data_IF_692121612323
#
_entry.id   IF_692121612323
#
_cell.length_a   1.000
_cell.length_b   1.000
_cell.length_c   1.000
_cell.angle_alpha   90.00
_cell.angle_beta   90.00
_cell.angle_gamma   90.00
#
_symmetry.space_group_name_H-M   'P 1'
#
loop_
_entity.id
_entity.type
_entity.pdbx_description
1 polymer ?
#
# COMPACT_ATOMS: atom_id res chain seq x y z
N UNK A 1 14.39 -14.66 -7.29
CA UNK A 1 14.34 -13.51 -8.10
C UNK A 1 13.79 -12.26 -7.91
N UNK A 2 14.53 -10.92 -8.14
CA UNK A 2 13.88 -9.91 -7.29
C UNK A 2 12.58 -9.36 -7.47
N UNK A 3 11.56 -9.31 -6.52
CA UNK A 3 10.25 -8.99 -6.53
C UNK A 3 10.14 -7.19 -7.73
N UNK A 4 11.21 -6.51 -7.75
CA UNK A 4 11.04 -4.98 -8.41
C UNK A 4 11.42 -4.96 -9.79
N UNK A 5 12.39 -5.87 -9.95
CA UNK A 5 12.84 -6.69 -11.70
C UNK A 5 11.29 -7.25 -11.98
N UNK A 6 10.55 -8.19 -11.18
CA UNK A 6 9.56 -9.08 -12.08
C UNK A 6 8.72 -8.03 -12.19
N UNK A 7 8.22 -6.89 -11.47
CA UNK A 7 7.24 -5.78 -11.66
C UNK A 7 7.48 -4.90 -12.51
N UNK A 8 8.67 -4.65 -12.49
CA UNK A 8 9.22 -3.64 -14.03
C UNK A 8 8.79 -4.42 -15.16
N UNK A 9 9.32 -5.89 -15.34
CA UNK A 9 9.49 -6.46 -16.69
C UNK A 9 8.25 -7.00 -16.52
N UNK A 10 7.22 -6.94 -16.13
CA UNK A 10 5.62 -7.43 -16.56
C UNK A 10 4.92 -6.07 -16.41
N UNK A 11 5.06 -4.79 -16.07
CA UNK A 11 4.48 -3.54 -16.55
C UNK A 11 5.14 -3.12 -18.06
N UNK A 12 6.59 -3.05 -17.93
CA UNK A 12 7.20 -3.00 -19.37
C UNK A 12 6.38 -4.17 -20.80
N UNK A 13 6.52 -5.04 -20.44
CA UNK A 13 5.78 -5.97 -21.34
C UNK A 13 4.37 -5.80 -21.56
N UNK A 14 3.29 -5.73 -20.69
CA UNK A 14 2.39 -5.10 -20.92
C UNK A 14 2.08 -3.71 -21.52
N UNK A 15 2.87 -2.88 -21.57
CA UNK A 15 2.78 -2.02 -21.83
C UNK A 15 2.88 -1.38 -23.71
N UNK A 16 4.12 -2.49 -23.57
CA UNK A 16 4.81 -2.96 -25.06
C UNK A 16 3.69 -3.68 -25.62
N UNK A 17 2.98 -4.61 -25.46
CA UNK A 17 1.78 -4.95 -25.88
C UNK A 17 0.60 -4.53 -26.79
N UNK A 18 0.65 -3.30 -25.42
CA UNK A 18 -0.91 -2.67 -26.45
C UNK A 18 -0.29 -1.47 -27.32
N UNK A 19 -1.37 -1.44 -28.23
CA UNK A 19 -1.20 -0.51 -29.08
C UNK A 19 -2.42 0.51 -28.84
N UNK A 20 -1.70 2.23 -28.95
CA UNK A 20 -3.09 3.52 -28.37
C UNK A 20 -4.38 3.40 -28.89
N UNK A 21 -4.38 2.89 -30.08
CA UNK A 21 -5.70 2.22 -30.68
C UNK A 21 -6.38 1.96 -29.86
N UNK A 22 -5.85 0.02 -29.66
CA UNK A 22 -6.72 -0.73 -28.81
C UNK A 22 -6.77 0.08 -27.37
N UNK A 23 -6.23 0.98 -27.02
CA UNK A 23 -6.28 1.80 -25.91
C UNK A 23 -7.38 2.95 -26.16
N UNK A 24 -7.54 3.28 -27.14
CA UNK A 24 -9.02 4.52 -27.41
C UNK A 24 -8.31 5.33 -27.56
N UNK A 25 -6.90 5.73 -27.72
CA UNK A 25 -6.07 6.90 -27.83
C UNK A 25 -5.94 6.97 -29.36
N UNK A 26 -6.10 8.07 -29.81
CA UNK A 26 -5.98 9.09 -31.36
C UNK A 26 -4.64 8.69 -31.30
N UNK A 27 -4.07 8.48 -32.74
CA UNK A 27 -2.63 8.78 -33.09
C UNK A 27 -2.38 9.99 -33.21
N UNK A 28 -2.55 10.73 -32.56
CA UNK A 28 -1.06 12.09 -32.75
C UNK A 28 0.13 11.41 -33.01
N UNK A 29 0.55 12.42 -33.99
CA UNK A 29 2.25 13.08 -34.42
C UNK A 29 2.88 11.62 -35.21
N UNK A 30 3.76 12.21 -36.04
CA UNK A 30 4.37 11.45 -37.09
C UNK A 30 5.87 11.01 -36.34
N UNK A 31 6.47 9.83 -36.57
CA UNK A 31 7.45 8.83 -36.25
C UNK A 31 7.63 8.45 -34.63
N UNK A 32 6.59 7.19 -34.19
CA UNK A 32 6.69 6.76 -33.54
C UNK A 32 7.81 5.80 -33.25
N UNK A 33 8.62 6.14 -32.15
CA UNK A 33 10.03 5.19 -31.63
C UNK A 33 9.65 4.07 -30.89
N UNK A 34 8.25 3.74 -30.15
CA UNK A 34 8.18 2.55 -29.21
C UNK A 34 7.18 2.04 -29.98
N UNK A 35 7.52 0.67 -30.29
CA UNK A 35 6.23 -0.15 -30.41
C UNK A 35 4.52 0.25 -29.79
N UNK A 36 4.92 -0.04 -28.55
CA UNK A 36 3.35 0.17 -27.47
C UNK A 36 2.94 1.60 -27.13
N UNK A 37 2.14 1.43 -26.30
CA UNK A 37 2.05 2.80 -25.31
C UNK A 37 3.23 3.53 -25.17
N UNK A 38 3.14 4.52 -25.44
CA UNK A 38 3.98 5.56 -24.20
C UNK A 38 3.71 5.57 -22.46
N UNK A 39 4.91 6.23 -22.04
CA UNK A 39 4.33 5.98 -20.65
C UNK A 39 3.52 7.39 -20.23
N UNK A 40 3.34 8.28 -20.71
CA UNK A 40 2.53 9.38 -20.81
C UNK A 40 1.17 9.22 -21.20
N UNK A 41 0.95 8.42 -22.26
CA UNK A 41 -0.28 7.48 -22.75
C UNK A 41 -1.07 6.58 -21.97
N UNK A 42 -0.18 5.84 -21.02
CA UNK A 42 -0.37 5.28 -20.08
C UNK A 42 -0.59 5.77 -18.69
N UNK A 43 0.12 7.03 -18.29
CA UNK A 43 -0.34 7.56 -16.90
C UNK A 43 -1.54 7.73 -16.96
N UNK A 44 -2.34 8.68 -18.46
CA UNK A 44 -3.29 9.27 -19.29
C UNK A 44 -4.44 8.66 -18.70
N UNK A 45 -4.49 7.25 -18.98
CA UNK A 45 -5.61 6.38 -19.70
C UNK A 45 -5.60 5.70 -17.66
N UNK A 46 -4.59 6.09 -16.89
CA UNK A 46 -4.70 5.44 -15.74
C UNK A 46 -4.94 6.53 -14.59
N UNK A 47 -4.80 7.45 -15.36
CA UNK A 47 -5.54 9.37 -14.19
C UNK A 47 -4.67 9.42 -13.17
N UNK A 48 -2.96 8.93 -13.36
CA UNK A 48 -1.74 9.65 -12.70
C UNK A 48 -1.21 10.36 -13.39
N UNK A 49 0.08 11.28 -12.73
CA UNK A 49 0.98 11.58 -12.84
C UNK A 49 2.05 11.21 -13.90
N UNK A 50 2.49 11.13 -15.01
CA UNK A 50 3.60 10.56 -15.93
C UNK A 50 4.91 9.65 -14.67
N UNK A 51 5.61 10.64 -14.00
CA UNK A 51 6.48 10.41 -13.30
C UNK A 51 6.30 9.68 -11.97
N UNK A 52 4.81 9.56 -11.52
CA UNK A 52 4.21 8.67 -11.12
C UNK A 52 4.59 6.92 -11.17
N UNK A 53 3.87 6.98 -12.57
CA UNK A 53 3.81 5.50 -13.51
C UNK A 53 5.29 5.21 -13.86
N UNK A 54 6.00 6.34 -14.11
CA UNK A 54 7.67 5.76 -14.61
C UNK A 54 8.65 5.01 -13.07
N UNK A 55 8.07 6.01 -11.79
CA UNK A 55 8.01 5.04 -10.54
C UNK A 55 7.70 3.50 -10.47
N UNK A 56 6.45 3.51 -10.82
CA UNK A 56 5.79 2.40 -10.62
C UNK A 56 6.53 1.23 -11.76
N UNK A 57 6.67 2.09 -12.66
CA UNK A 57 7.47 0.87 -14.60
C UNK A 57 8.92 0.54 -13.30
N UNK A 58 9.87 1.01 -12.76
CA UNK A 58 10.79 0.90 -12.07
C UNK A 58 10.80 0.10 -11.35
N UNK A 59 9.51 -0.41 -10.77
CA UNK A 59 9.94 -1.46 -9.76
C UNK A 59 9.54 -1.12 -7.91
N UNK A 60 9.15 0.05 -8.20
CA UNK A 60 9.37 1.07 -7.07
C UNK A 60 7.60 1.18 -6.95
N UNK A 61 6.71 0.00 -6.22
CA UNK A 61 5.47 -0.40 -6.24
C UNK A 61 5.56 -0.02 -4.39
N UNK A 62 6.27 0.93 -3.67
CA UNK A 62 6.21 0.78 -2.24
C UNK A 62 5.17 1.70 -1.72
N UNK A 63 4.01 1.02 -1.22
CA UNK A 63 2.93 1.65 -0.81
C UNK A 63 1.84 1.75 -1.51
N UNK A 64 2.01 1.64 -2.66
CA UNK A 64 0.93 1.84 -4.05
C UNK A 64 -0.33 1.60 -3.03
N UNK A 65 -1.66 1.83 -3.31
CA UNK A 65 -3.18 1.28 -3.21
C UNK A 65 -3.47 0.52 -4.00
N UNK A 66 -4.54 -0.03 -3.47
CA UNK A 66 -5.15 -1.22 -4.47
C UNK A 66 -5.82 -0.91 -5.99
N UNK A 67 -6.17 1.10 -5.47
CA UNK A 67 -6.80 1.70 -6.77
C UNK A 67 -6.43 2.21 -7.78
N UNK A 68 -4.58 2.09 -7.46
CA UNK A 68 -3.81 2.50 -8.31
C UNK A 68 -3.63 1.34 -9.01
N UNK A 69 -3.48 -0.01 -8.70
CA UNK A 69 -3.41 -1.00 -9.15
C UNK A 69 -4.75 -1.84 -9.83
N UNK A 70 -5.60 -1.18 -9.64
CA UNK A 70 -7.14 -1.43 -10.49
C UNK A 70 -7.00 -0.80 -11.72
N UNK A 71 -6.78 0.57 -11.68
CA UNK A 71 -6.14 1.99 -12.37
C UNK A 71 -5.65 1.44 -13.49
N UNK A 72 -4.42 1.33 -13.42
CA UNK A 72 -3.14 0.13 -13.71
C UNK A 72 -3.69 -0.98 -15.04
N UNK A 73 -4.82 -1.74 -14.18
CA UNK A 73 -5.01 -2.68 -14.84
C UNK A 73 -6.20 -2.37 -15.69
N UNK A 74 -7.06 -1.80 -15.62
CA UNK A 74 -7.95 -0.96 -16.51
C UNK A 74 -6.92 -0.23 -17.94
N UNK A 75 -6.16 0.72 -17.68
CA UNK A 75 -5.41 1.34 -18.21
C UNK A 75 -4.69 0.64 -19.45
N UNK A 76 -4.04 -1.15 -18.89
CA UNK A 76 -3.28 -2.18 -19.37
C UNK A 76 -3.65 -3.05 -20.31
N UNK A 77 -5.18 -3.22 -19.94
CA UNK A 77 -6.56 -3.73 -20.00
C UNK A 77 -5.91 -5.31 -19.85
N UNK A 78 -5.53 -5.92 -18.84
CA UNK A 78 -5.30 -6.74 -18.21
C UNK A 78 -6.15 -7.90 -18.05
N UNK A 79 -6.27 -8.92 -18.70
CA UNK A 79 -7.31 -9.81 -18.02
C UNK A 79 -6.96 -10.59 -16.77
N UNK A 80 -7.89 -11.45 -15.98
CA UNK A 80 -8.34 -11.47 -14.94
C UNK A 80 -6.90 -12.48 -14.02
N UNK A 81 -6.04 -12.92 -14.61
CA UNK A 81 -4.97 -13.53 -14.66
C UNK A 81 -3.89 -12.92 -14.29
N UNK A 82 -3.58 -11.61 -15.40
CA UNK A 82 -2.32 -10.47 -15.63
C UNK A 82 -2.90 -9.44 -13.92
N UNK A 83 -4.31 -9.41 -13.99
CA UNK A 83 -4.65 -8.90 -12.69
C UNK A 83 -4.40 -9.27 -11.36
N UNK A 84 -4.38 -10.75 -11.18
CA UNK A 84 -3.83 -11.20 -10.07
C UNK A 84 -2.58 -11.35 -10.04
N UNK A 85 -2.09 -11.39 -10.92
CA UNK A 85 -0.48 -11.63 -11.08
C UNK A 85 0.09 -9.90 -10.87
N UNK A 86 -0.12 -8.54 -11.23
CA UNK A 86 0.05 -7.73 -10.94
C UNK A 86 -0.26 -7.45 -9.12
N UNK A 87 -1.22 -7.88 -8.65
CA UNK A 87 -1.13 -7.42 -7.17
C UNK A 87 0.03 -8.32 -6.35
N UNK A 88 -0.18 -9.68 -6.89
CA UNK A 88 0.69 -10.86 -6.25
C UNK A 88 2.23 -10.02 -6.37
N UNK A 89 2.42 -10.10 -7.60
CA UNK A 89 3.93 -8.56 -7.03
C UNK A 89 4.04 -7.12 -6.85
N UNK A 90 3.08 -6.73 -6.75
CA UNK A 90 2.90 -5.26 -5.93
C UNK A 90 3.33 -5.74 -4.65
N UNK A 91 2.12 -6.96 -4.09
CA UNK A 91 2.47 -7.51 -2.78
C UNK A 91 3.90 -8.08 -2.42
N UNK A 92 4.37 -8.32 -3.29
CA UNK A 92 6.04 -8.94 -2.98
C UNK A 92 6.86 -8.11 -2.83
N UNK A 93 6.47 -6.78 -3.67
CA UNK A 93 7.70 -5.74 -3.88
C UNK A 93 7.83 -4.84 -2.17
N UNK A 94 6.48 -4.12 -1.67
CA UNK A 94 5.86 -4.81 -0.59
C UNK A 94 6.40 -5.20 0.97
N UNK A 95 6.71 -6.87 0.64
CA UNK A 95 7.17 -7.62 1.30
C UNK A 95 8.71 -7.42 1.78
N UNK A 96 9.80 -7.64 0.39
CA UNK A 96 10.87 -7.74 0.05
C UNK A 96 11.44 -6.41 0.90
N UNK A 97 10.98 -5.11 1.14
CA UNK A 97 10.93 -3.87 1.97
C UNK A 97 10.93 -4.11 3.32
N UNK A 98 11.79 -5.16 4.07
CA UNK A 98 12.12 -4.95 5.21
C UNK A 98 10.77 -4.77 6.21
N UNK A 99 10.21 -5.09 6.62
CA UNK A 99 9.07 -4.90 7.49
C UNK A 99 7.48 -4.46 6.78
N UNK A 100 7.10 -5.83 6.76
CA UNK A 100 5.52 -6.23 7.21
C UNK A 100 4.58 -7.20 6.24
N UNK A 101 5.58 -8.71 6.42
CA UNK A 101 4.86 -9.40 5.80
C UNK A 101 3.61 -9.87 6.95
N UNK A 102 2.80 -9.88 6.13
CA UNK A 102 0.95 -10.35 6.00
C UNK A 102 1.31 -11.66 7.10
N UNK A 103 1.99 -12.41 7.95
CA UNK A 103 1.47 -13.84 8.18
C UNK A 103 0.42 -13.54 8.65
N UNK A 104 0.02 -14.13 7.27
CA UNK A 104 -1.41 -15.23 7.62
C UNK A 104 -1.03 -16.48 8.30
N UNK A 105 -1.19 -16.57 10.11
CA UNK A 105 -0.49 -18.15 10.23
C UNK A 105 -2.09 -18.14 11.30
N UNK A 106 -2.71 -19.30 10.71
CA UNK A 106 -4.00 -19.88 11.34
C UNK A 106 -3.13 -20.90 12.27
N UNK A 107 -2.44 -21.15 13.26
CA UNK A 107 -1.84 -21.93 14.01
C UNK A 107 -1.95 -22.20 15.88
N UNK A 108 -2.37 -22.57 16.67
CA UNK A 108 -2.34 -21.98 18.24
C UNK A 108 -0.85 -22.40 18.82
N UNK A 109 -0.45 -21.29 19.53
CA UNK A 109 0.70 -21.42 20.30
C UNK A 109 1.20 -19.97 20.61
N UNK A 110 0.83 -20.10 22.38
CA UNK A 110 0.82 -18.95 23.24
C UNK A 110 2.67 -18.75 23.04
N UNK A 111 2.94 -17.60 22.93
CA UNK A 111 4.20 -17.03 23.40
C UNK A 111 4.24 -15.82 23.39
N UNK A 112 4.05 -14.97 24.49
CA UNK A 112 4.31 -13.59 24.17
C UNK A 112 3.81 -12.43 22.94
N UNK A 113 2.87 -12.13 22.88
CA UNK A 113 2.57 -11.70 21.89
C UNK A 113 3.10 -10.23 21.97
N UNK A 114 4.56 -10.05 21.06
CA UNK A 114 4.79 -8.83 21.54
C UNK A 114 4.36 -7.59 20.48
N UNK A 115 3.76 -6.99 21.50
CA UNK A 115 2.48 -5.65 21.49
C UNK A 115 3.32 -4.83 20.17
N UNK A 116 2.51 -5.02 19.17
CA UNK A 116 2.82 -4.36 17.74
C UNK A 116 3.28 -2.60 18.23
N UNK A 117 4.33 -2.00 18.27
CA UNK A 117 4.56 -0.81 18.73
C UNK A 117 5.00 -0.14 17.19
N UNK A 118 4.78 0.91 17.40
CA UNK A 118 4.80 1.96 16.38
C UNK A 118 6.38 2.46 15.91
N UNK A 119 7.17 2.62 14.55
CA UNK A 119 8.58 2.70 14.55
C UNK A 119 8.98 4.10 15.26
N UNK A 120 10.31 3.62 15.82
CA UNK A 120 10.82 4.51 16.88
C UNK A 120 10.97 6.21 16.27
N UNK A 121 10.71 6.21 14.65
CA UNK A 121 10.43 7.47 14.28
C UNK A 121 9.68 8.52 14.09
N UNK A 122 8.43 7.49 14.25
CA UNK A 122 6.93 7.45 14.44
C UNK A 122 6.57 8.16 16.09
N UNK A 123 6.89 7.57 16.77
CA UNK A 123 6.89 7.55 18.24
C UNK A 123 7.49 9.25 18.07
N UNK A 124 8.58 9.28 17.95
CA UNK A 124 9.36 11.01 18.04
C UNK A 124 8.41 12.05 17.60
N UNK A 125 7.79 11.64 16.11
CA UNK A 125 6.85 12.69 15.58
C UNK A 125 5.58 12.99 16.05
N UNK A 126 5.43 11.93 16.52
CA UNK A 126 3.78 12.00 17.99
C UNK A 126 4.03 12.43 19.39
N UNK A 127 5.36 12.32 19.68
CA UNK A 127 5.86 12.93 21.02
C UNK A 127 5.94 14.37 20.73
N UNK A 128 6.67 15.21 19.39
CA UNK A 128 7.27 16.36 18.84
C UNK A 128 5.47 16.94 18.82
N UNK A 129 4.47 16.08 19.01
CA UNK A 129 3.27 17.01 18.99
C UNK A 129 3.00 17.66 20.33
N UNK A 130 3.15 18.32 21.26
CA UNK A 130 3.68 18.77 22.41
C UNK A 130 1.77 19.21 22.91
N UNK A 131 1.22 20.12 21.97
CA UNK A 131 0.18 20.65 22.29
C UNK A 131 -1.25 19.98 21.81
N UNK A 132 -1.22 18.88 21.05
CA UNK A 132 -2.43 18.47 20.14
C UNK A 132 -2.24 16.79 20.60
N UNK A 133 -3.74 16.20 21.11
CA UNK A 133 -3.71 14.91 21.43
C UNK A 133 -3.08 13.89 19.84
N UNK A 134 -2.41 13.37 20.25
CA UNK A 134 -2.10 12.18 19.11
C UNK A 134 -1.77 10.89 19.03
N UNK A 135 -2.24 9.81 18.60
CA UNK A 135 -2.28 8.68 18.43
C UNK A 135 -1.66 7.77 16.57
N UNK A 136 -1.17 7.05 16.94
CA UNK A 136 -1.09 6.05 15.89
C UNK A 136 -1.98 4.64 15.87
N UNK A 137 -2.75 4.32 15.02
CA UNK A 137 -3.76 2.89 14.98
C UNK A 137 -2.95 1.80 13.86
N UNK A 138 -3.75 1.08 13.98
CA UNK A 138 -3.47 -0.36 12.14
C UNK A 138 -5.00 -0.28 12.21
N UNK A 139 -5.22 -0.98 10.95
CA UNK A 139 -5.94 -0.95 10.05
C UNK A 139 -6.97 -1.84 11.14
N UNK A 140 -6.88 -2.63 11.97
CA UNK A 140 -7.61 -3.21 12.97
C UNK A 140 -7.97 -2.42 13.96
N UNK A 141 -7.90 -0.91 14.17
CA UNK A 141 -8.16 -0.22 15.34
C UNK A 141 -7.39 -0.35 16.20
N UNK A 142 -6.44 -1.05 16.49
CA UNK A 142 -5.15 -1.26 17.80
C UNK A 142 -4.60 0.12 17.49
N UNK A 143 -4.55 0.91 19.06
CA UNK A 143 -3.88 2.40 19.04
C UNK A 143 -2.12 1.81 19.10
N UNK A 144 -1.31 1.99 18.87
CA UNK A 144 -0.09 1.17 18.56
C UNK A 144 0.96 2.11 19.45
N UNK A 145 0.66 3.44 19.46
CA UNK A 145 1.26 4.63 19.67
C UNK A 145 0.77 6.01 20.15
N UNK A 146 1.40 6.60 21.07
CA UNK A 146 0.30 8.06 21.44
C UNK A 146 1.48 8.89 22.15
N UNK A 147 1.19 10.09 22.40
CA UNK A 147 1.85 11.16 22.93
C UNK A 147 0.68 11.21 24.35
N UNK A 148 1.32 11.70 25.44
CA UNK A 148 0.82 12.48 26.79
C UNK A 148 -0.98 12.54 26.50
N UNK A 149 -1.24 13.40 25.84
CA UNK A 149 -2.49 14.48 25.16
C UNK A 149 -3.34 13.17 25.13
N UNK A 150 -2.88 12.59 23.70
CA UNK A 150 -3.63 11.48 23.21
C UNK A 150 -4.10 10.46 24.11
N UNK A 151 -3.38 10.00 25.13
CA UNK A 151 -3.45 8.97 26.24
C UNK A 151 -4.50 9.57 27.36
N UNK A 152 -4.48 10.82 27.34
CA UNK A 152 -5.36 11.52 28.11
C UNK A 152 -6.86 11.24 27.59
N UNK A 153 -6.69 11.84 26.43
CA UNK A 153 -8.26 11.31 25.95
C UNK A 153 -8.75 10.47 25.63
N UNK A 154 -7.96 9.17 25.24
CA UNK A 154 -8.03 8.39 25.12
C UNK A 154 -8.38 7.49 25.87
N UNK A 155 -8.72 7.92 27.37
CA UNK A 155 -8.20 7.05 28.41
C UNK A 155 -9.55 6.27 29.07
N UNK A 156 -10.71 6.02 28.36
CA UNK A 156 -11.83 5.33 28.69
C UNK A 156 -11.03 4.17 27.86
N UNK A 157 -10.47 3.84 26.59
CA UNK A 157 -10.10 2.87 25.10
C UNK A 157 -8.81 2.24 26.22
N UNK A 158 -8.24 3.00 27.13
CA UNK A 158 -7.14 2.40 27.68
C UNK A 158 -7.23 1.67 29.16
N UNK A 159 -8.43 2.21 29.55
CA UNK A 159 -8.58 1.95 31.05
C UNK A 159 -9.32 -0.03 30.84
N UNK A 160 -10.29 -0.26 29.67
CA UNK A 160 -10.59 -1.71 28.99
C UNK A 160 -9.72 -2.83 29.57
N UNK A 161 -10.00 -3.50 30.50
CA UNK A 161 -9.65 -4.48 31.08
C UNK A 161 -9.25 -5.85 30.07
N UNK A 162 -9.59 -6.07 28.84
CA UNK A 162 -8.90 -7.09 28.41
C UNK A 162 -7.06 -7.60 28.30
N UNK A 163 -6.84 -8.04 29.52
CA UNK A 163 -5.52 -8.48 29.87
C UNK A 163 -5.05 -9.03 28.35
N UNK A 164 -3.79 -8.18 28.49
CA UNK A 164 -3.42 -8.96 27.47
C UNK A 164 -3.32 -8.55 25.24
N UNK A 165 -4.14 -7.43 25.37
CA UNK A 165 -4.81 -7.24 24.31
C UNK A 165 -4.09 -5.73 24.35
N UNK A 166 -4.28 -5.52 22.56
CA UNK A 166 -3.77 -3.80 22.13
C UNK A 166 -5.12 -3.19 22.87
N UNK A 167 -5.27 -1.87 22.99
CA UNK A 167 -6.36 -0.46 23.33
C UNK A 167 -7.03 -0.79 22.05
N UNK A 168 -8.04 -0.82 21.82
CA UNK A 168 -8.78 -1.04 20.16
C UNK A 168 -9.82 0.05 20.66
N UNK A 169 -9.58 0.56 19.21
CA UNK A 169 -11.40 1.68 19.10
C UNK A 169 -12.32 0.92 18.83
N UNK A 170 -12.47 -0.16 17.88
CA UNK A 170 -13.50 -0.57 17.32
C UNK A 170 -14.32 -1.60 18.80
N UNK A 171 -13.56 -2.46 19.78
CA UNK A 171 -14.01 -2.64 20.78
C UNK A 171 -14.91 -1.60 21.50
N UNK A 172 -13.87 -1.06 21.96
CA UNK A 172 -14.50 0.46 23.33
C UNK A 172 -15.59 1.41 21.99
N UNK A 173 -15.98 1.00 20.86
CA UNK A 173 -17.23 1.96 20.60
C UNK A 173 -18.22 0.91 20.37
N UNK A 174 -18.00 -0.65 19.91
CA UNK A 174 -19.39 -1.34 19.74
C UNK A 174 -19.08 -2.63 20.99
N UNK A 175 -18.14 -2.60 21.85
CA UNK A 175 -18.68 -4.10 22.93
C UNK A 175 -18.00 -3.36 24.07
N UNK A 176 -18.11 -2.22 24.24
CA UNK A 176 -18.11 -1.41 25.80
C UNK A 176 -19.44 -1.03 26.25
#
# INVERSE_FOLDING_TARGET
MDARTEFHDFLSSRRARLNPEQAGLPLYGGNRRVPGLRREEVALLAGMSVDYYVRLERGNAKGVSDSVLEALARALQLDEAERAHLFDLANAVNAGSGGHARAATRGGGSRNAVRPRVRPSVQRVIDAMATVPAYARNRRLDILGCNRLGRALMSPVFADPSSGRPPNLARFLFLD
#
